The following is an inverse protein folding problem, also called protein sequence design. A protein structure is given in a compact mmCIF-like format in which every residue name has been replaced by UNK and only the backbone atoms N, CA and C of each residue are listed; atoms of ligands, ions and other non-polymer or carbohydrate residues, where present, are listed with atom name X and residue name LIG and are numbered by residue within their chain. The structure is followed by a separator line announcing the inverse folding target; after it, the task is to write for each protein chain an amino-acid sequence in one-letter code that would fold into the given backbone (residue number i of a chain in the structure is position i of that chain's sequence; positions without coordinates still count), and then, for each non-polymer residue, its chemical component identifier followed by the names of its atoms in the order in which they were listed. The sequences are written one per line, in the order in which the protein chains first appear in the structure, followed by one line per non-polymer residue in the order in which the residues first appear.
data_IF_574208252973
#
_entry.id   IF_574208252973
#
_cell.length_a   1.000
_cell.length_b   1.000
_cell.length_c   1.000
_cell.angle_alpha   90.00
_cell.angle_beta   90.00
_cell.angle_gamma   90.00
#
_symmetry.space_group_name_H-M   'P 1'
#
loop_
_entity.id
_entity.type
_entity.pdbx_description
1 polymer ?
#
# COMPACT_ATOMS: atom_id res chain seq x y z
N UNK A 1 -20.98 33.16 -25.29
CA UNK A 1 -19.18 32.14 -24.83
C UNK A 1 -19.76 30.69 -24.57
N UNK A 2 -19.89 29.61 -24.78
CA UNK A 2 -20.26 28.49 -24.65
C UNK A 2 -19.07 28.28 -23.83
N UNK A 3 -19.24 27.63 -22.56
CA UNK A 3 -18.29 26.97 -21.71
C UNK A 3 -18.15 25.54 -22.30
N UNK A 4 -16.73 25.62 -22.69
CA UNK A 4 -15.88 23.86 -23.08
C UNK A 4 -17.00 22.86 -22.32
N UNK A 5 -17.84 22.01 -22.41
CA UNK A 5 -17.97 20.85 -22.21
C UNK A 5 -16.71 19.96 -21.04
N UNK A 6 -16.77 20.15 -20.14
CA UNK A 6 -15.55 19.42 -19.36
C UNK A 6 -15.72 17.98 -19.60
N UNK A 7 -14.63 17.56 -20.18
CA UNK A 7 -14.31 16.15 -20.71
C UNK A 7 -13.92 15.22 -19.85
N UNK A 8 -14.37 13.77 -19.43
CA UNK A 8 -13.87 12.59 -18.24
C UNK A 8 -12.98 11.48 -19.37
N UNK A 9 -12.16 11.96 -19.48
CA UNK A 9 -11.52 10.76 -19.85
C UNK A 9 -11.51 9.10 -18.69
N UNK A 10 -11.88 8.33 -19.76
CA UNK A 10 -11.71 7.10 -18.94
C UNK A 10 -10.84 5.44 -19.80
N UNK A 11 -9.41 5.18 -19.02
CA UNK A 11 -8.98 4.59 -19.60
C UNK A 11 -9.36 2.79 -19.37
N UNK A 12 -9.39 1.99 -20.39
CA UNK A 12 -9.34 1.01 -20.07
C UNK A 12 -8.25 -0.03 -20.50
N UNK A 13 -7.72 -0.89 -19.89
CA UNK A 13 -6.48 -1.39 -19.76
C UNK A 13 -6.69 -2.93 -19.55
N UNK A 14 -5.58 -3.74 -19.88
CA UNK A 14 -5.70 -5.24 -19.57
C UNK A 14 -4.68 -5.29 -18.42
N UNK A 15 -3.81 -4.06 -18.48
CA UNK A 15 -2.61 -4.33 -17.62
C UNK A 15 -3.20 -3.60 -16.41
N UNK A 16 -2.99 -4.60 -15.27
CA UNK A 16 -3.24 -4.23 -13.77
C UNK A 16 -2.02 -3.93 -13.13
N UNK A 17 -1.58 -2.60 -13.41
CA UNK A 17 -0.61 -2.00 -12.97
C UNK A 17 -1.12 -0.69 -12.14
N UNK A 18 -0.77 -0.60 -11.07
CA UNK A 18 -0.87 0.67 -10.19
C UNK A 18 0.01 2.04 -10.70
N UNK A 19 1.25 1.35 -11.38
CA UNK A 19 1.90 2.42 -11.96
C UNK A 19 1.34 2.98 -12.81
N UNK A 20 0.89 2.36 -13.64
CA UNK A 20 0.21 2.63 -15.37
C UNK A 20 -1.61 3.38 -14.82
N UNK A 21 -1.65 3.16 -13.91
CA UNK A 21 -3.33 3.66 -13.69
C UNK A 21 -2.57 5.29 -13.01
N UNK A 22 -1.56 5.18 -11.86
CA UNK A 22 -1.39 6.40 -11.34
C UNK A 22 -0.61 7.43 -12.26
N UNK A 23 0.18 6.59 -13.31
CA UNK A 23 0.59 7.08 -14.84
C UNK A 23 -1.25 8.00 -15.75
N UNK A 24 -1.79 7.26 -16.08
CA UNK A 24 -2.74 7.64 -16.40
C UNK A 24 -3.77 8.96 -15.70
N UNK A 25 -3.37 8.59 -14.29
CA UNK A 25 -4.54 9.77 -13.54
C UNK A 25 -3.34 11.36 -13.31
N UNK A 26 -2.21 11.05 -13.95
CA UNK A 26 -1.48 12.14 -13.62
C UNK A 26 -1.28 12.97 -15.11
N UNK A 27 -2.00 12.02 -16.18
CA UNK A 27 -1.98 12.46 -17.29
C UNK A 27 -3.86 12.73 -17.43
N UNK A 28 -4.37 13.00 -17.02
CA UNK A 28 -5.34 13.56 -16.52
C UNK A 28 -6.99 12.71 -16.52
N UNK A 29 -6.29 11.31 -16.53
CA UNK A 29 -7.51 10.43 -16.26
C UNK A 29 -8.74 10.46 -15.39
N UNK A 30 -9.83 10.71 -15.75
CA UNK A 30 -10.64 10.58 -14.13
C UNK A 30 -10.85 9.23 -13.84
N UNK A 31 -10.53 8.45 -14.55
CA UNK A 31 -10.60 7.08 -14.12
C UNK A 31 -10.37 5.74 -14.83
N UNK A 32 -9.73 4.81 -14.26
CA UNK A 32 -8.64 3.62 -14.93
C UNK A 32 -9.21 2.17 -14.89
N UNK A 33 -9.64 1.99 -15.17
CA UNK A 33 -10.50 0.34 -15.25
C UNK A 33 -9.82 -0.69 -15.75
N UNK A 34 -9.11 -1.75 -14.80
CA UNK A 34 -8.32 -2.88 -15.51
C UNK A 34 -9.45 -3.77 -16.04
N UNK A 35 -9.59 -4.23 -17.37
CA UNK A 35 -9.59 -5.12 -17.98
C UNK A 35 -9.32 -6.71 -17.65
N UNK A 36 -10.28 -8.30 -17.21
CA UNK A 36 -11.46 -8.14 -18.35
C UNK A 36 -12.29 -7.49 -16.95
N UNK A 37 -13.64 -6.33 -17.63
CA UNK A 37 -14.19 -6.15 -16.49
C UNK A 37 -15.61 -6.63 -16.85
N UNK A 38 -17.25 -6.60 -16.29
CA UNK A 38 -18.04 -6.57 -16.65
C UNK A 38 -18.37 -5.43 -17.88
N UNK A 39 -19.33 -5.15 -18.73
CA UNK A 39 -19.91 -4.00 -19.30
C UNK A 39 -20.40 -3.18 -18.62
N UNK A 40 -21.46 -3.51 -17.31
CA UNK A 40 -22.35 -3.02 -16.51
C UNK A 40 -21.75 -2.45 -15.44
N UNK A 41 -20.35 -2.75 -15.12
CA UNK A 41 -18.88 -2.13 -14.10
C UNK A 41 -18.54 -1.19 -15.10
N UNK A 42 -18.19 -1.28 -16.13
CA UNK A 42 -17.69 -0.23 -17.27
C UNK A 42 -18.55 1.16 -17.08
N UNK A 43 -19.91 0.68 -17.42
CA UNK A 43 -20.57 2.27 -17.71
C UNK A 43 -20.86 2.82 -16.35
N UNK A 44 -20.93 1.96 -15.24
CA UNK A 44 -21.54 2.57 -14.26
C UNK A 44 -20.63 3.36 -13.74
N UNK A 45 -18.84 2.80 -13.72
CA UNK A 45 -17.39 3.74 -13.25
C UNK A 45 -17.65 5.03 -14.25
N UNK A 46 -17.56 4.52 -15.58
CA UNK A 46 -18.05 6.08 -16.46
C UNK A 46 -18.67 6.72 -16.04
N UNK A 47 -20.01 6.53 -15.97
CA UNK A 47 -21.42 7.77 -15.24
C UNK A 47 -20.95 8.32 -13.99
N UNK A 48 -20.28 7.14 -13.32
CA UNK A 48 -19.58 7.89 -11.94
C UNK A 48 -18.54 9.28 -11.98
N UNK A 49 -17.74 9.09 -13.44
CA UNK A 49 -16.47 9.87 -13.79
C UNK A 49 -17.31 11.07 -13.93
N UNK A 50 -18.46 11.33 -14.57
CA UNK A 50 -18.78 12.44 -15.32
C UNK A 50 -19.01 13.87 -13.90
N UNK A 51 -20.04 12.63 -12.94
CA UNK A 51 -20.52 13.72 -11.70
C UNK A 51 -19.14 14.08 -10.59
N UNK A 52 -18.07 13.31 -11.17
CA UNK A 52 -17.16 13.78 -9.89
C UNK A 52 -16.17 14.97 -9.67
N UNK A 53 -16.74 16.22 -8.89
CA UNK A 53 -16.39 17.15 -8.95
C UNK A 53 -14.69 17.46 -8.70
N UNK A 54 -13.75 18.30 -9.24
CA UNK A 54 -12.42 18.56 -8.73
C UNK A 54 -11.90 17.96 -7.35
N UNK A 55 -12.59 18.59 -6.53
CA UNK A 55 -12.67 17.92 -4.83
C UNK A 55 -13.09 16.22 -4.73
N UNK A 56 -13.27 15.88 -5.74
CA UNK A 56 -13.58 14.44 -5.12
C UNK A 56 -12.28 13.46 -6.37
N UNK A 57 -12.37 14.31 -7.19
CA UNK A 57 -10.64 13.37 -8.26
C UNK A 57 -9.67 13.62 -6.47
N UNK A 58 -9.22 15.04 -6.12
CA UNK A 58 -8.36 14.83 -5.15
C UNK A 58 -8.40 14.13 -3.91
N UNK A 59 -9.53 13.67 -3.65
CA UNK A 59 -9.89 12.42 -2.39
C UNK A 59 -9.77 10.91 -2.81
N UNK A 60 -9.80 10.66 -3.96
CA UNK A 60 -9.41 9.67 -4.72
C UNK A 60 -8.28 9.67 -5.34
N UNK A 61 -7.35 10.53 -4.87
CA UNK A 61 -5.94 10.51 -5.16
C UNK A 61 -5.21 8.46 -5.08
N UNK A 62 -4.67 8.12 -6.16
CA UNK A 62 -3.97 7.36 -6.26
C UNK A 62 -3.33 7.22 -4.59
N UNK A 63 -3.24 5.76 -4.65
CA UNK A 63 -2.24 5.62 -3.11
C UNK A 63 -0.77 5.75 -4.04
N UNK A 64 -0.33 7.36 -3.82
CA UNK A 64 1.03 8.05 -3.76
C UNK A 64 1.06 7.02 -2.55
N UNK A 65 1.94 5.91 -2.23
CA UNK A 65 2.57 5.71 -1.08
C UNK A 65 3.16 6.72 0.01
N UNK A 66 2.23 6.69 1.03
CA UNK A 66 2.39 7.61 2.30
C UNK A 66 3.42 7.40 2.65
N UNK A 67 4.99 7.12 1.99
CA UNK A 67 5.97 7.05 2.38
C UNK A 67 7.00 7.84 1.89
N UNK A 68 6.63 8.16 0.65
CA UNK A 68 6.48 9.42 -0.39
C UNK A 68 6.61 10.93 -0.25
N UNK A 69 5.20 10.68 0.47
CA UNK A 69 5.00 12.24 1.20
C UNK A 69 5.42 12.18 2.43
N UNK A 70 5.64 10.87 3.16
CA UNK A 70 5.77 10.72 4.62
C UNK A 70 7.46 11.88 5.15
N UNK A 71 7.29 13.18 5.75
CA UNK A 71 8.27 13.17 5.88
C UNK A 71 8.81 12.15 7.00
N UNK A 72 8.19 11.55 7.40
CA UNK A 72 8.75 10.50 8.87
C UNK A 72 10.28 10.00 7.82
N UNK A 73 11.26 9.94 8.90
CA UNK A 73 12.55 9.39 8.33
C UNK A 73 12.44 7.75 8.44
N UNK A 74 11.84 7.23 9.61
CA UNK A 74 11.34 5.54 9.92
C UNK A 74 10.28 5.02 8.51
N UNK A 75 9.32 5.77 7.96
CA UNK A 75 8.43 5.30 7.57
C UNK A 75 9.50 5.41 5.77
N UNK A 76 10.23 6.07 5.38
CA UNK A 76 11.34 6.39 4.13
C UNK A 76 12.17 5.23 4.18
N UNK A 77 12.99 5.13 5.27
CA UNK A 77 13.71 4.25 5.21
C UNK A 77 13.01 2.92 5.33
N UNK A 78 11.84 2.27 6.36
CA UNK A 78 11.23 1.46 5.50
C UNK A 78 11.00 0.61 4.37
N UNK A 79 10.16 1.73 4.01
CA UNK A 79 10.24 1.31 2.33
C UNK A 79 10.98 1.41 1.24
N UNK A 80 12.03 2.03 1.65
CA UNK A 80 13.76 1.77 0.83
C UNK A 80 13.84 -0.20 0.78
N UNK A 81 13.63 -0.31 1.89
CA UNK A 81 14.22 -1.92 2.78
C UNK A 81 13.59 -3.13 2.08
N UNK A 82 12.05 -2.35 1.91
CA UNK A 82 11.04 -3.23 1.30
C UNK A 82 11.10 -3.28 -0.41
N UNK A 83 11.30 -2.13 -0.62
CA UNK A 83 11.71 -2.43 -2.44
C UNK A 83 13.04 -3.17 -2.52
N UNK A 84 13.98 -2.68 -1.86
CA UNK A 84 15.14 -4.06 -1.73
C UNK A 84 14.73 -5.44 -1.38
N UNK A 85 14.08 -5.59 -1.05
CA UNK A 85 13.52 -6.91 -0.76
C UNK A 85 11.95 -7.46 -1.97
N UNK A 86 12.13 -6.08 -2.94
CA UNK A 86 11.64 -7.15 -3.87
C UNK A 86 10.01 -6.28 -3.77
N UNK A 87 9.38 -6.01 -2.37
CA UNK A 87 8.45 -5.75 -2.27
C UNK A 87 7.54 -4.96 -3.15
N UNK A 88 6.91 -5.24 -3.97
CA UNK A 88 6.07 -3.92 -5.29
C UNK A 88 5.17 -3.04 -4.15
N UNK A 89 5.27 -1.53 -4.24
CA UNK A 89 4.88 -0.67 -3.80
C UNK A 89 3.28 -0.51 -4.27
N UNK A 90 3.10 -1.20 -4.43
CA UNK A 90 1.71 -1.63 -5.32
C UNK A 90 0.79 -2.20 -4.61
N UNK A 91 1.01 -3.27 -3.73
CA UNK A 91 0.76 -3.99 -2.79
C UNK A 91 0.28 -3.10 -1.82
N UNK A 92 -1.30 -3.43 -1.41
CA UNK A 92 -1.62 -2.18 -0.22
C UNK A 92 -1.01 -2.83 0.93
N UNK A 93 -0.24 -3.41 1.46
CA UNK A 93 0.32 -4.17 2.88
C UNK A 93 2.25 -3.47 2.41
N UNK A 94 2.33 -2.73 1.22
CA UNK A 94 3.45 -2.22 1.88
C UNK A 94 3.47 -0.74 1.90
N UNK A 95 2.42 0.07 1.65
CA UNK A 95 2.12 0.99 3.03
C UNK A 95 1.43 1.13 3.91
N UNK A 96 1.21 -0.15 4.39
CA UNK A 96 0.26 -0.87 5.74
C UNK A 96 1.95 -0.86 6.14
N UNK A 97 2.72 -1.61 6.08
CA UNK A 97 4.29 -2.17 6.74
C UNK A 97 5.00 -0.68 7.25
N UNK A 98 5.04 -0.19 6.22
CA UNK A 98 5.51 1.34 5.69
C UNK A 98 5.22 2.60 7.42
N UNK A 99 3.58 2.47 7.28
CA UNK A 99 3.21 3.04 8.34
C UNK A 99 3.02 2.13 9.87
N UNK A 100 2.69 1.23 9.53
CA UNK A 100 3.39 0.16 10.80
C UNK A 100 4.35 0.43 11.84
N UNK A 101 5.46 0.57 10.71
CA UNK A 101 7.02 0.67 11.21
C UNK A 101 6.96 2.34 12.20
N UNK A 102 6.41 3.12 11.35
CA UNK A 102 6.54 4.11 11.60
C UNK A 102 5.59 4.80 12.98
N UNK A 103 4.21 4.14 13.12
CA UNK A 103 4.00 3.98 14.50
C UNK A 103 4.61 3.74 15.47
N UNK A 104 5.04 2.25 15.36
CA UNK A 104 6.23 1.55 16.20
C UNK A 104 7.22 2.23 16.59
N UNK A 105 8.18 3.00 15.68
CA UNK A 105 9.55 3.53 16.29
C UNK A 105 8.36 4.68 17.44
N UNK A 106 7.61 5.66 17.11
CA UNK A 106 7.07 6.68 17.45
C UNK A 106 6.27 5.58 18.92
N UNK A 107 5.94 4.65 19.01
CA UNK A 107 5.08 4.34 20.02
C UNK A 107 5.48 2.31 20.44
N UNK A 108 6.56 2.17 20.74
CA UNK A 108 7.42 0.68 20.68
C UNK A 108 6.46 -0.38 21.42
N UNK A 109 5.26 0.32 22.41
CA UNK A 109 4.51 -0.48 23.09
C UNK A 109 3.44 -1.08 22.05
N UNK A 110 3.33 -0.69 20.95
CA UNK A 110 2.39 -1.08 19.61
C UNK A 110 2.67 -2.60 19.63
N UNK A 111 4.15 -2.87 19.62
CA UNK A 111 4.87 -3.74 18.82
C UNK A 111 3.83 -5.09 20.00
N UNK A 112 3.33 -4.75 20.92
CA UNK A 112 3.02 -5.94 22.34
C UNK A 112 1.79 -6.02 21.88
N UNK A 113 0.78 -4.88 21.01
CA UNK A 113 -0.37 -4.71 20.60
C UNK A 113 -1.09 -5.00 19.25
N UNK A 114 -0.72 -5.74 18.68
CA UNK A 114 -1.08 -5.58 17.29
C UNK A 114 -2.52 -5.51 16.86
N UNK A 115 -3.21 -6.31 17.42
CA UNK A 115 -4.52 -6.76 17.10
C UNK A 115 -5.33 -5.60 17.74
N UNK A 116 -4.95 -5.33 18.71
CA UNK A 116 -5.99 -4.63 19.96
C UNK A 116 -5.51 -3.41 19.57
N UNK A 117 -4.54 -2.58 19.50
CA UNK A 117 -4.25 -1.17 18.94
C UNK A 117 -3.17 -0.60 17.64
N UNK A 118 -2.42 -1.46 17.01
CA UNK A 118 -2.00 -1.13 15.80
C UNK A 118 -2.67 -1.07 14.70
N UNK A 119 -3.47 -2.11 14.81
CA UNK A 119 -4.06 -2.77 13.47
C UNK A 119 -5.71 -1.79 13.18
N UNK A 120 -6.40 -1.08 14.44
CA UNK A 120 -7.13 -0.61 14.11
C UNK A 120 -6.96 0.96 14.39
N UNK A 121 -5.65 1.34 14.54
CA UNK A 121 -4.73 2.75 14.35
C UNK A 121 -4.57 2.82 13.10
N UNK A 122 -3.86 2.03 12.07
CA UNK A 122 -3.59 1.73 11.33
C UNK A 122 -4.92 1.91 10.41
N UNK A 123 -5.99 0.94 10.56
CA UNK A 123 -7.70 0.97 9.93
C UNK A 123 -7.52 2.19 9.84
N UNK A 124 -7.94 3.01 11.12
CA UNK A 124 -8.18 4.34 10.97
C UNK A 124 -7.74 5.76 9.75
N UNK A 125 -6.19 5.30 10.09
CA UNK A 125 -5.38 5.83 9.28
C UNK A 125 -5.09 5.78 7.32
N UNK A 126 -5.79 4.30 7.37
CA UNK A 126 -6.06 3.96 5.63
C UNK A 126 -7.53 3.95 5.37
N UNK A 127 -8.36 4.01 6.05
CA UNK A 127 -9.80 3.72 5.90
C UNK A 127 -9.88 2.49 5.63
N UNK A 128 -9.64 1.45 6.22
CA UNK A 128 -9.62 0.09 5.95
C UNK A 128 -10.41 -0.46 7.16
N UNK A 129 -11.19 -1.83 7.14
CA UNK A 129 -11.18 -2.78 8.42
C UNK A 129 -9.73 -3.42 8.84
N UNK A 130 -9.99 -3.67 10.47
CA UNK A 130 -8.78 -3.65 10.94
C UNK A 130 -8.41 -5.24 10.69
N UNK A 131 -9.32 -6.30 10.45
CA UNK A 131 -8.93 -7.38 9.94
C UNK A 131 -8.16 -7.51 8.13
N UNK A 132 -8.52 -6.45 7.43
CA UNK A 132 -8.28 -6.02 6.34
C UNK A 132 -6.57 -5.72 6.42
N UNK A 133 -6.36 -5.18 7.36
CA UNK A 133 -4.63 -4.80 7.75
C UNK A 133 -4.09 -5.65 7.94
N UNK A 134 -4.11 -6.70 8.62
CA UNK A 134 -3.97 -7.77 9.37
C UNK A 134 -3.82 -8.64 8.09
N UNK A 135 -4.54 -8.70 7.68
CA UNK A 135 -4.48 -9.76 5.82
C UNK A 135 -3.19 -9.30 4.96
N UNK A 136 -3.46 -7.70 4.55
CA UNK A 136 -2.76 -7.35 3.50
C UNK A 136 -1.15 -7.17 4.05
N UNK A 137 -0.92 -6.76 5.75
CA UNK A 137 0.08 -7.05 5.79
C UNK A 137 0.47 -8.66 6.23
N UNK A 138 0.49 -9.57 6.23
CA UNK A 138 0.58 -11.08 6.37
C UNK A 138 0.49 -10.99 5.20
N UNK A 139 0.21 -10.93 4.18
CA UNK A 139 0.13 -11.14 2.68
C UNK A 139 1.76 -10.95 1.95
N UNK A 140 1.71 -9.42 2.80
CA UNK A 140 2.96 -8.81 2.09
C UNK A 140 4.34 -9.41 2.59
N UNK A 141 4.47 -9.81 4.28
CA UNK A 141 5.54 -10.58 4.89
C UNK A 141 5.81 -11.85 4.19
N UNK A 142 4.24 -12.71 4.05
CA UNK A 142 4.71 -13.74 3.31
C UNK A 142 5.57 -13.74 1.86
N UNK A 143 5.34 -12.43 0.53
CA UNK A 143 5.46 -12.49 -0.42
C UNK A 143 6.56 -12.33 -0.27
N UNK A 144 7.27 -11.37 0.76
CA UNK A 144 8.56 -11.04 0.92
C UNK A 144 9.59 -12.24 0.82
N UNK A 145 9.30 -13.13 2.29
CA UNK A 145 9.63 -14.59 2.34
C UNK A 145 9.68 -15.70 1.21
N UNK A 146 8.77 -15.33 0.48
CA UNK A 146 8.76 -16.22 -1.07
C UNK A 146 9.62 -15.89 -1.94
N UNK A 147 9.75 -14.61 -2.16
CA UNK A 147 10.76 -13.56 -3.32
C UNK A 147 11.54 -12.99 -3.14
N UNK A 148 12.11 -12.63 -1.73
CA UNK A 148 13.31 -11.70 -1.70
C UNK A 148 14.44 -12.76 -1.72
N UNK A 149 15.43 -11.87 -2.56
CA UNK A 149 16.70 -12.79 -2.11
C UNK A 149 17.55 -12.79 -0.64
N UNK A 150 18.04 -14.47 -0.70
CA UNK A 150 18.02 -14.65 0.33
C UNK A 150 19.43 -14.15 1.47
N UNK A 151 20.11 -13.43 0.48
CA UNK A 151 21.29 -12.52 0.79
C UNK A 151 20.59 -11.58 1.81
N UNK A 152 19.87 -10.66 0.73
CA UNK A 152 18.90 -9.88 1.64
C UNK A 152 18.03 -10.24 2.28
N UNK A 153 17.57 -11.41 2.92
CA UNK A 153 16.88 -11.83 4.06
C UNK A 153 17.78 -11.80 4.79
N UNK A 154 18.79 -12.29 4.98
CA UNK A 154 19.65 -12.58 6.15
C UNK A 154 20.37 -11.50 6.41
N UNK A 155 20.86 -10.38 5.98
CA UNK A 155 21.19 -8.96 5.98
C UNK A 155 20.53 -8.19 6.66
N UNK A 156 18.74 -8.15 6.53
CA UNK A 156 18.18 -7.81 7.19
C UNK A 156 17.13 -8.77 8.74
N UNK A 157 17.11 -9.71 8.63
CA UNK A 157 16.31 -10.69 9.42
C UNK A 157 17.54 -11.92 10.36
N UNK A 158 18.57 -12.16 9.97
CA UNK A 158 19.35 -12.78 9.95
C UNK A 158 18.65 -13.90 10.11
N UNK A 159 18.96 -15.37 11.10
CA UNK A 159 18.23 -16.30 11.42
C UNK A 159 16.85 -16.21 12.24
N UNK A 160 15.99 -14.85 12.13
CA UNK A 160 15.12 -15.10 13.20
C UNK A 160 13.47 -15.68 12.19
N UNK A 161 14.10 -16.39 11.02
CA UNK A 161 12.94 -16.82 11.05
C UNK A 161 12.31 -17.75 11.51
N UNK A 162 11.04 -17.80 11.83
CA UNK A 162 10.87 -19.76 12.11
C UNK A 162 11.41 -20.52 11.56
N UNK A 163 11.57 -21.41 12.57
CA UNK A 163 12.49 -23.16 11.58
C UNK A 163 11.18 -23.75 11.32
N UNK A 164 10.31 -23.65 11.62
CA UNK A 164 8.86 -24.34 11.24
C UNK A 164 8.17 -23.87 10.57
N UNK A 165 8.17 -22.59 10.16
CA UNK A 165 7.35 -21.93 8.98
C UNK A 165 8.23 -21.31 8.00
N UNK A 166 9.47 -21.36 8.21
CA UNK A 166 10.08 -20.48 7.40
C UNK A 166 10.36 -19.29 7.31
N UNK A 167 9.73 -18.64 7.54
CA UNK A 167 9.19 -17.12 7.68
C UNK A 167 9.17 -16.72 9.05
N UNK A 168 8.85 -15.35 8.75
CA UNK A 168 8.61 -13.97 10.14
C UNK A 168 7.24 -14.38 10.85
N UNK A 169 6.65 -14.38 11.68
CA UNK A 169 5.43 -13.74 12.09
C UNK A 169 5.30 -12.41 11.71
N UNK A 170 4.03 -11.51 11.44
CA UNK A 170 3.97 -10.19 11.21
C UNK A 170 4.73 -9.15 12.45
N UNK A 171 4.36 -9.44 13.87
CA UNK A 171 4.94 -8.96 15.06
C UNK A 171 6.62 -9.11 14.70
N UNK A 172 6.97 -10.64 14.62
CA UNK A 172 8.49 -10.26 14.57
C UNK A 172 9.29 -9.52 13.41
N UNK A 173 8.40 -9.49 12.26
CA UNK A 173 8.70 -9.17 11.18
C UNK A 173 8.47 -7.47 11.45
N UNK A 174 7.80 -6.93 11.88
CA UNK A 174 7.72 -5.85 12.33
C UNK A 174 8.67 -5.13 13.23
N UNK A 175 9.00 -5.84 14.68
CA UNK A 175 9.85 -5.47 15.63
C UNK A 175 11.06 -5.48 15.04
N UNK A 176 11.90 -6.31 13.76
CA UNK A 176 12.62 -6.49 13.14
C UNK A 176 13.33 -5.04 12.35
N UNK A 177 12.06 -4.75 11.81
CA UNK A 177 12.22 -3.44 10.65
C UNK A 177 12.03 -1.96 11.69
N UNK A 178 11.22 -1.99 12.36
CA UNK A 178 11.48 -0.88 13.65
C UNK A 178 12.78 -0.61 14.07
N UNK A 179 13.62 -1.95 14.60
CA UNK A 179 15.00 -1.50 14.86
C UNK A 179 15.73 -1.01 13.78
N UNK A 180 15.84 -1.29 12.73
CA UNK A 180 16.23 -0.88 11.60
C UNK A 180 15.72 0.27 11.06
N UNK A 181 14.67 0.45 11.64
CA UNK A 181 14.47 1.81 10.91
C UNK A 181 14.08 3.29 12.32
N UNK A 182 14.81 2.93 13.35
CA UNK A 182 14.79 3.86 14.18
C UNK A 182 15.99 4.81 14.40
#
# INVERSE_FOLDING_TARGET
AQRPKKTCAVVLSYIRSEAICAAAVRCGAGEYIALPAPASEIVRRAAACEKRTAETIVKNRVYEPVFYRSQDRAARRCGKILLELGLPMTMAGFSLLCGGVRLCVQTPVLLSSLTTALYPKLAGEFGAAPSCVERNMRYAVERIFETAPIEKLYACFGFCADPAKGKLSVGAFLAQMTRLCA
#
